data_IF_664211451263
#
_entry.id   IF_664211451263
#
_cell.length_a   1.000
_cell.length_b   1.000
_cell.length_c   1.000
_cell.angle_alpha   90.00
_cell.angle_beta   90.00
_cell.angle_gamma   90.00
#
_symmetry.space_group_name_H-M   'P 1'
#
loop_
_entity.id
_entity.type
_entity.pdbx_description
1 polymer ?
#
# COMPACT_ATOMS: atom_id res chain seq x y z
N UNK A 1 -8.31 -1.84 5.07
CA UNK A 1 -7.69 -2.05 6.01
C UNK A 1 -8.43 -2.35 7.42
N UNK A 2 -9.59 -3.24 6.86
CA UNK A 2 -10.73 -4.01 7.22
C UNK A 2 -11.27 -3.74 8.71
N UNK A 3 -11.34 -1.66 8.57
CA UNK A 3 -12.00 -0.88 9.50
C UNK A 3 -12.88 0.18 8.66
N UNK A 4 -12.50 0.44 7.40
CA UNK A 4 -13.59 1.06 6.66
C UNK A 4 -13.47 0.73 4.83
N UNK A 5 -12.28 0.96 4.59
CA UNK A 5 -12.38 0.73 2.63
C UNK A 5 -11.15 0.02 2.45
N UNK A 6 -10.68 -0.43 1.84
CA UNK A 6 -9.51 -0.48 0.69
C UNK A 6 -9.05 0.58 -0.16
N UNK A 7 -7.93 1.35 0.52
CA UNK A 7 -7.28 1.81 -0.47
C UNK A 7 -7.03 1.87 -1.97
N UNK A 8 -6.62 1.80 -3.02
CA UNK A 8 -6.06 1.39 -4.09
C UNK A 8 -4.86 1.92 -4.68
N UNK A 9 -4.82 3.39 -3.68
CA UNK A 9 -3.48 3.79 -3.79
C UNK A 9 -2.25 2.96 -3.30
N UNK A 10 -2.77 2.41 -2.20
CA UNK A 10 -1.95 1.24 -1.37
C UNK A 10 -1.66 -0.14 -2.18
N UNK A 11 -0.90 -0.97 -2.24
CA UNK A 11 -0.86 -2.27 -2.72
C UNK A 11 0.17 -3.30 -1.66
N UNK A 12 -0.26 -4.25 -1.23
CA UNK A 12 1.02 -4.89 -0.60
C UNK A 12 0.43 -6.29 -0.28
N UNK A 13 1.21 -7.49 -0.08
CA UNK A 13 1.13 -8.73 -0.11
C UNK A 13 2.26 -9.47 0.54
N UNK A 14 2.64 -10.55 0.18
CA UNK A 14 3.94 -11.54 0.44
C UNK A 14 4.28 -12.13 -0.85
N UNK A 15 5.56 -11.80 -1.22
CA UNK A 15 5.89 -12.47 -2.41
C UNK A 15 7.43 -13.06 -1.60
N UNK A 16 8.23 -13.93 -2.43
CA UNK A 16 9.69 -14.46 -2.43
C UNK A 16 10.86 -13.70 -3.01
N UNK A 17 11.96 -13.01 -2.37
CA UNK A 17 13.04 -12.77 -2.77
C UNK A 17 14.18 -13.34 -2.52
N UNK A 18 14.44 -14.21 -3.72
CA UNK A 18 16.08 -14.70 -4.07
C UNK A 18 15.63 -16.00 -2.51
N UNK A 19 14.43 -16.69 -2.83
CA UNK A 19 13.83 -17.78 -2.02
C UNK A 19 13.47 -17.43 -0.71
N UNK A 20 14.01 -15.98 -0.03
CA UNK A 20 13.05 -15.60 1.39
C UNK A 20 11.87 -14.59 1.09
N UNK A 21 10.95 -15.17 2.19
CA UNK A 21 9.78 -15.14 2.12
C UNK A 21 9.93 -13.52 2.30
N UNK A 22 9.17 -12.89 1.78
CA UNK A 22 9.16 -11.03 2.28
C UNK A 22 7.89 -10.99 2.04
N UNK A 23 7.34 -8.95 2.62
CA UNK A 23 6.29 -8.78 2.95
C UNK A 23 6.64 -7.18 1.78
N UNK A 24 5.72 -7.03 0.98
CA UNK A 24 6.18 -5.90 0.15
C UNK A 24 4.77 -5.05 0.03
N UNK A 25 4.73 -3.46 -0.21
CA UNK A 25 3.88 -3.02 0.02
C UNK A 25 4.57 -1.87 -0.67
N UNK A 26 3.13 -0.98 -1.72
CA UNK A 26 3.98 0.15 -2.33
C UNK A 26 2.81 0.72 -2.72
N UNK A 27 2.89 1.75 -3.12
CA UNK A 27 2.10 3.15 -3.93
C UNK A 27 1.71 1.69 -5.74
N UNK A 28 0.55 2.34 -5.72
CA UNK A 28 -0.03 1.97 -7.03
C UNK A 28 -0.91 3.40 -7.64
N UNK A 29 0.01 3.64 -8.54
CA UNK A 29 -0.63 4.70 -9.70
C UNK A 29 -2.04 4.01 -10.88
N UNK A 30 -0.92 2.73 -11.60
CA UNK A 30 -1.99 2.65 -12.78
C UNK A 30 -1.53 3.12 -13.88
N UNK A 31 -1.69 2.57 -15.12
CA UNK A 31 -0.80 2.55 -15.99
C UNK A 31 -2.14 3.32 -17.56
N UNK A 32 -2.62 3.38 -17.03
CA UNK A 32 -4.00 4.68 -17.47
C UNK A 32 -4.47 5.52 -16.84
N UNK A 33 -5.39 6.45 -17.67
CA UNK A 33 -5.97 7.62 -17.06
C UNK A 33 -6.90 7.31 -16.58
N UNK A 34 -7.81 6.01 -16.54
CA UNK A 34 -8.83 5.49 -15.92
C UNK A 34 -8.32 4.50 -14.37
N UNK A 35 -7.71 3.79 -14.25
CA UNK A 35 -6.77 3.31 -13.46
C UNK A 35 -5.80 4.54 -12.35
N UNK A 36 -4.79 5.43 -13.20
CA UNK A 36 -4.81 6.72 -12.47
C UNK A 36 -5.58 7.26 -11.68
N UNK A 37 -7.06 7.42 -11.96
CA UNK A 37 -7.94 8.31 -11.51
C UNK A 37 -8.66 7.31 -9.95
N UNK A 38 -8.86 5.81 -10.60
CA UNK A 38 -9.17 5.17 -9.56
C UNK A 38 -8.11 4.55 -8.02
N UNK A 39 -7.12 5.13 -8.57
CA UNK A 39 -6.36 4.40 -7.47
C UNK A 39 -5.73 5.99 -7.20
N UNK A 40 -6.24 7.31 -7.11
CA UNK A 40 -5.60 8.36 -6.72
C UNK A 40 -4.68 9.01 -6.92
N UNK A 41 -4.21 8.72 -8.32
CA UNK A 41 -2.66 8.75 -8.48
C UNK A 41 -1.45 8.24 -7.96
N UNK A 42 -1.49 7.56 -6.73
CA UNK A 42 -0.55 6.95 -6.11
C UNK A 42 -1.04 8.09 -4.70
N UNK A 43 -1.72 8.75 -4.30
CA UNK A 43 -1.98 9.51 -3.32
C UNK A 43 -2.94 8.39 -2.45
N UNK A 44 -2.27 8.16 -1.33
CA UNK A 44 -3.18 7.36 -0.44
C UNK A 44 -3.65 8.06 0.88
N UNK A 45 -5.04 7.39 1.01
CA UNK A 45 -5.57 8.09 2.08
C UNK A 45 -5.34 7.56 3.59
N UNK A 46 -5.73 7.91 4.79
CA UNK A 46 -5.94 7.34 5.90
C UNK A 46 -5.87 5.98 6.29
N UNK A 47 -7.06 4.93 5.35
CA UNK A 47 -6.91 3.70 5.30
C UNK A 47 -5.99 3.25 4.37
N UNK A 48 -5.20 3.57 3.67
CA UNK A 48 -3.84 3.21 2.79
C UNK A 48 -3.01 3.13 3.77
N UNK A 49 -2.77 4.12 4.68
CA UNK A 49 -1.55 4.07 5.58
C UNK A 49 -2.05 2.72 7.01
N UNK A 50 -3.44 2.58 7.07
CA UNK A 50 -3.93 1.95 7.95
C UNK A 50 -3.43 0.18 7.82
N UNK A 51 -3.93 0.66 5.89
CA UNK A 51 -3.54 -1.41 5.65
C UNK A 51 -2.28 -1.26 5.22
N UNK A 52 -1.52 -0.79 4.92
CA UNK A 52 0.28 -0.84 5.08
C UNK A 52 0.86 -0.91 6.41
N UNK A 53 0.27 -0.70 7.35
CA UNK A 53 0.68 -0.80 8.80
C UNK A 53 0.46 -1.79 9.31
N UNK A 54 -0.93 -2.76 9.10
CA UNK A 54 -1.58 -4.00 9.14
C UNK A 54 -0.41 -4.77 9.10
N UNK A 55 -0.15 -4.68 7.23
CA UNK A 55 0.93 -5.03 6.75
C UNK A 55 2.28 -5.59 7.38
N UNK A 56 2.84 -4.60 7.66
CA UNK A 56 3.85 -4.16 8.00
C UNK A 56 4.23 -5.53 9.60
N UNK A 57 2.64 -5.18 10.43
CA UNK A 57 2.85 -5.53 11.64
C UNK A 57 2.79 -7.49 11.22
N UNK A 58 1.49 -7.66 10.06
CA UNK A 58 1.67 -8.96 9.98
C UNK A 58 3.08 -9.68 9.36
N UNK A 59 4.31 -8.83 8.91
CA UNK A 59 5.57 -9.19 8.64
C UNK A 59 6.17 -9.18 10.01
N UNK A 60 6.01 -8.54 10.84
CA UNK A 60 7.00 -8.66 11.95
C UNK A 60 6.45 -9.68 12.54
N UNK A 61 5.27 -10.10 12.68
CA UNK A 61 4.50 -11.19 13.57
C UNK A 61 5.31 -13.02 12.98
N UNK A 62 5.83 -13.00 11.68
CA UNK A 62 6.64 -14.33 10.88
C UNK A 62 7.53 -13.69 10.87
N UNK A 63 8.49 -12.62 11.21
CA UNK A 63 9.81 -12.70 11.05
C UNK A 63 10.42 -12.23 9.66
N UNK A 64 9.47 -11.71 8.81
CA UNK A 64 9.80 -11.28 7.75
C UNK A 64 9.82 -10.06 7.28
N UNK A 65 11.34 -9.97 6.45
CA UNK A 65 11.38 -8.49 6.28
C UNK A 65 10.14 -8.09 5.24
N UNK A 66 10.67 -6.71 4.79
CA UNK A 66 9.43 -5.35 4.25
C UNK A 66 10.05 -4.90 3.40
N UNK A 67 10.07 -4.92 2.33
CA UNK A 67 10.44 -3.88 0.92
C UNK A 67 9.20 -2.96 0.56
N UNK A 68 9.48 -1.89 0.78
CA UNK A 68 8.43 -0.77 0.57
C UNK A 68 9.37 0.23 -1.05
N UNK A 69 8.12 0.36 -1.84
CA UNK A 69 7.97 0.93 -3.36
C UNK A 69 7.30 2.18 -3.09
N UNK A 70 8.41 3.30 -2.68
CA UNK A 70 8.02 4.62 -2.50
C UNK A 70 7.29 5.49 -4.07
N UNK A 71 6.23 5.80 -3.92
CA UNK A 71 5.96 6.49 -5.59
C UNK A 71 4.62 7.00 -5.04
N UNK A 72 4.94 7.89 -4.54
CA UNK A 72 3.92 8.71 -4.55
C UNK A 72 3.90 10.90 -4.84
N UNK A 73 3.22 11.21 -4.92
CA UNK A 73 3.35 13.01 -4.89
C UNK A 73 3.10 13.44 -3.70
N UNK A 74 2.06 12.45 -2.81
CA UNK A 74 1.90 12.76 -1.65
C UNK A 74 0.58 12.28 -1.11
N UNK A 75 0.61 12.26 0.46
CA UNK A 75 -0.88 11.79 1.09
C UNK A 75 -1.91 12.43 0.22
N UNK A 76 -3.33 11.74 0.20
CA UNK A 76 -4.34 12.66 -0.68
C UNK A 76 -5.03 13.57 0.24
N UNK A 77 -5.06 14.68 0.13
CA UNK A 77 -5.65 16.23 0.66
C UNK A 77 -7.32 16.31 0.49
N UNK A 78 -7.75 15.14 0.83
CA UNK A 78 -9.00 15.22 0.46
C UNK A 78 -9.56 15.77 1.79
N UNK A 79 -11.23 16.08 2.30
CA UNK A 79 -11.69 16.79 3.71
C UNK A 79 -11.82 15.28 4.56
N UNK A 80 -11.88 14.48 3.56
CA UNK A 80 -12.31 12.75 4.73
C UNK A 80 -10.82 12.51 5.16
N UNK A 81 -9.60 13.31 4.44
CA UNK A 81 -7.87 12.70 5.31
C UNK A 81 -8.33 13.46 6.88
#
# INVERSE_FOLDING_TARGET
>A
DRQCREDSAILGGIARFHGMPVTVIGHRKGSTLEENMACNFGMPGPEGYRKALRLMKQAEKFGRPIITFIDTPGAYPGKEA
#
